data_IF_717319082972
#
_entry.id   IF_717319082972
#
_cell.length_a   1.000
_cell.length_b   1.000
_cell.length_c   1.000
_cell.angle_alpha   90.00
_cell.angle_beta   90.00
_cell.angle_gamma   90.00
#
_symmetry.space_group_name_H-M   'P 1'
#
loop_
_entity.id
_entity.type
_entity.pdbx_description
1 polymer ?
#
# COMPACT_ATOMS: atom_id res chain seq x y z
N UNK A 1 -2.04 6.39 -2.91
CA UNK A 1 -3.00 7.98 -2.60
C UNK A 1 -4.44 7.02 -2.63
N UNK A 2 -5.32 6.98 -4.02
CA UNK A 2 -6.48 6.57 -3.85
C UNK A 2 -6.98 5.78 -2.58
N UNK A 3 -6.35 4.31 -2.49
CA UNK A 3 -6.95 3.84 -0.95
C UNK A 3 -6.64 4.64 0.06
N UNK A 4 -5.58 5.45 0.38
CA UNK A 4 -5.56 6.00 1.84
C UNK A 4 -6.39 7.01 1.20
N UNK A 5 -6.99 7.71 1.00
CA UNK A 5 -8.69 8.55 1.09
C UNK A 5 -9.13 7.47 1.05
N UNK A 6 -9.73 6.27 0.61
CA UNK A 6 -10.69 5.62 0.38
C UNK A 6 -10.89 5.49 2.27
N UNK A 7 -9.60 4.46 2.76
CA UNK A 7 -10.00 3.62 4.00
C UNK A 7 -10.25 4.98 5.13
N UNK A 8 -9.63 6.11 4.78
CA UNK A 8 -9.73 7.24 5.87
C UNK A 8 -10.80 8.23 5.99
N UNK A 9 -11.22 8.00 4.81
CA UNK A 9 -12.83 8.82 4.47
C UNK A 9 -14.17 8.33 4.33
N UNK A 10 -13.74 6.71 4.26
CA UNK A 10 -14.48 5.61 4.12
C UNK A 10 -15.58 5.73 3.07
N UNK A 11 -15.21 6.05 1.48
CA UNK A 11 -15.55 6.65 0.53
C UNK A 11 -16.21 5.10 -0.18
N UNK A 12 -15.82 4.43 -0.08
CA UNK A 12 -16.46 3.27 -0.67
C UNK A 12 -17.90 2.66 0.53
N UNK A 13 -17.75 2.76 2.02
CA UNK A 13 -19.04 2.62 2.57
C UNK A 13 -19.87 3.55 2.26
N UNK A 14 -19.60 5.16 2.29
CA UNK A 14 -20.59 5.76 1.84
C UNK A 14 -20.90 5.68 0.70
N UNK A 15 -20.77 5.56 -0.62
CA UNK A 15 -21.35 5.04 -1.42
C UNK A 15 -22.27 3.73 -1.18
N UNK A 16 -21.66 2.31 -0.77
CA UNK A 16 -22.98 1.30 -0.52
C UNK A 16 -23.92 1.81 -0.06
N UNK A 17 -24.07 2.67 1.49
CA UNK A 17 -25.17 3.36 1.99
C UNK A 17 -25.52 4.14 1.45
N UNK A 18 -25.57 4.79 0.48
CA UNK A 18 -26.95 5.67 -0.58
C UNK A 18 -27.25 4.60 -1.40
N UNK A 19 -26.21 3.80 -2.23
CA UNK A 19 -26.85 3.03 -3.34
C UNK A 19 -28.28 2.49 -2.37
N UNK A 20 -28.03 1.93 -0.88
CA UNK A 20 -29.23 1.48 0.12
C UNK A 20 -30.52 2.43 0.81
N UNK A 21 -30.47 3.32 -0.05
CA UNK A 21 -31.00 5.02 0.78
C UNK A 21 -30.77 5.14 1.96
N UNK A 22 -29.55 4.78 2.31
CA UNK A 22 -29.17 4.64 3.62
C UNK A 22 -28.10 6.42 4.11
N UNK A 23 -28.48 7.64 4.56
CA UNK A 23 -27.75 8.51 4.19
C UNK A 23 -27.51 8.85 5.45
N UNK A 24 -27.48 8.24 6.78
CA UNK A 24 -26.32 8.32 7.55
C UNK A 24 -25.07 8.17 7.53
N UNK A 25 -24.88 9.53 8.06
CA UNK A 25 -22.84 9.54 8.49
C UNK A 25 -22.58 8.60 9.60
N UNK A 26 -22.98 8.45 10.30
CA UNK A 26 -22.53 7.74 11.50
C UNK A 26 -21.30 6.91 11.42
N UNK A 27 -20.24 6.75 11.98
CA UNK A 27 -19.26 5.99 11.76
C UNK A 27 -18.50 6.24 10.51
N UNK A 28 -18.63 7.32 9.91
CA UNK A 28 -18.01 7.51 8.12
C UNK A 28 -16.95 8.89 8.94
N UNK A 29 -16.62 9.05 10.40
CA UNK A 29 -16.10 10.53 10.32
C UNK A 29 -14.21 9.93 10.15
N UNK A 30 -13.89 10.34 9.23
CA UNK A 30 -12.20 10.17 8.91
C UNK A 30 -11.36 11.50 9.29
N UNK A 31 -10.07 11.62 9.40
CA UNK A 31 -9.09 12.16 9.75
C UNK A 31 -8.87 13.29 8.39
N UNK A 32 -8.13 14.36 8.95
CA UNK A 32 -7.78 15.18 7.37
C UNK A 32 -6.39 15.34 7.81
N UNK A 33 -5.65 15.31 6.40
CA UNK A 33 -4.47 15.27 6.04
C UNK A 33 -3.23 16.23 6.20
N UNK A 34 -4.06 17.29 6.41
CA UNK A 34 -3.39 18.44 6.59
C UNK A 34 -2.68 18.41 7.93
N UNK A 35 -0.86 18.76 7.60
CA UNK A 35 -0.27 18.96 9.02
C UNK A 35 -0.02 17.79 9.88
N UNK A 36 -0.72 16.71 9.34
CA UNK A 36 -0.21 14.95 9.81
C UNK A 36 0.88 14.93 8.58
N UNK A 37 1.23 13.93 9.87
CA UNK A 37 2.73 13.12 9.23
C UNK A 37 2.66 11.96 8.68
N UNK A 38 3.50 12.38 7.54
CA UNK A 38 2.79 10.98 6.13
C UNK A 38 4.86 10.50 6.11
N UNK A 39 4.54 9.04 6.39
CA UNK A 39 5.71 7.62 6.65
C UNK A 39 5.64 7.72 5.04
N UNK A 40 6.90 7.27 4.57
CA UNK A 40 7.25 6.62 3.37
C UNK A 40 8.40 5.57 3.45
N UNK A 41 8.25 4.52 3.28
CA UNK A 41 9.11 3.38 3.33
C UNK A 41 9.40 2.89 2.03
N UNK A 42 10.64 3.12 1.54
CA UNK A 42 11.04 3.02 0.17
C UNK A 42 11.31 4.46 -0.58
N UNK A 43 12.19 4.73 -1.15
CA UNK A 43 11.89 5.98 -2.01
C UNK A 43 12.35 6.50 -2.98
N UNK A 44 12.01 4.58 -3.91
CA UNK A 44 12.72 5.05 -5.11
C UNK A 44 11.31 5.77 -6.03
N UNK A 45 11.31 5.31 -7.34
CA UNK A 45 10.31 6.39 -8.03
C UNK A 45 9.25 6.59 -7.75
N UNK A 46 8.40 5.48 -7.12
CA UNK A 46 7.17 5.48 -6.80
C UNK A 46 7.32 6.24 -5.72
N UNK A 47 7.72 5.67 -4.44
CA UNK A 47 7.67 6.41 -3.28
C UNK A 47 8.05 8.02 -3.85
N UNK A 48 8.89 8.53 -4.45
CA UNK A 48 9.18 9.97 -4.91
C UNK A 48 7.92 10.63 -5.43
N UNK A 49 6.98 9.90 -6.08
CA UNK A 49 5.56 10.01 -6.30
C UNK A 49 4.39 10.62 -5.45
N UNK A 50 5.27 9.37 -4.09
CA UNK A 50 4.00 9.53 -3.41
C UNK A 50 4.28 10.51 -2.64
N UNK A 51 6.07 10.71 -1.80
CA UNK A 51 6.27 11.68 -1.49
C UNK A 51 5.50 13.39 -1.83
N UNK A 52 5.52 13.68 -3.01
CA UNK A 52 5.43 14.69 -3.74
C UNK A 52 3.64 14.86 -3.68
N UNK A 53 2.93 14.05 -3.66
CA UNK A 53 1.27 14.08 -3.28
C UNK A 53 1.08 14.51 -1.86
N UNK A 54 1.78 14.04 -0.42
CA UNK A 54 1.90 14.18 0.67
C UNK A 54 1.67 15.35 0.49
N UNK A 55 3.60 15.97 -0.14
CA UNK A 55 3.48 17.80 0.05
C UNK A 55 2.25 18.40 -0.40
N UNK A 56 1.32 17.94 -1.71
CA UNK A 56 0.46 18.56 -2.14
C UNK A 56 -0.94 18.59 -0.88
N UNK A 57 -0.89 17.74 -0.23
CA UNK A 57 -1.81 18.06 1.00
C UNK A 57 -1.15 18.47 2.19
N UNK A 58 -0.48 19.17 2.12
CA UNK A 58 0.41 19.66 2.79
C UNK A 58 0.94 18.82 4.14
N UNK A 59 1.35 17.89 4.23
CA UNK A 59 1.33 17.04 5.43
C UNK A 59 3.33 17.04 5.42
N UNK A 60 3.47 16.37 6.37
CA UNK A 60 5.03 16.81 7.26
C UNK A 60 5.50 15.19 6.35
N UNK A 61 5.88 15.73 5.59
CA UNK A 61 6.80 13.68 5.19
C UNK A 61 8.17 13.36 5.80
N UNK A 62 8.41 11.93 6.34
CA UNK A 62 9.16 11.85 6.87
C UNK A 62 9.89 10.79 5.75
N UNK A 63 10.55 9.77 5.83
CA UNK A 63 11.12 9.11 4.28
C UNK A 63 12.34 8.12 5.47
N UNK A 64 12.00 6.98 5.05
CA UNK A 64 13.11 5.69 5.18
C UNK A 64 13.18 4.99 4.01
N UNK A 65 14.43 4.78 3.85
CA UNK A 65 15.56 4.05 2.73
C UNK A 65 16.34 4.11 3.40
N UNK A 66 17.61 2.63 3.04
CA UNK A 66 19.22 2.03 3.24
C UNK A 66 19.49 3.41 2.50
N UNK A 67 19.42 3.71 0.94
CA UNK A 67 20.00 4.09 0.51
C UNK A 67 19.50 5.69 0.23
N UNK A 68 19.79 6.50 1.28
CA UNK A 68 18.64 7.90 1.57
C UNK A 68 19.80 9.05 -0.39
N UNK A 69 18.18 9.23 -0.97
CA UNK A 69 18.83 10.37 -2.05
C UNK A 69 18.22 11.87 -1.63
N UNK A 70 19.97 12.29 -1.26
CA UNK A 70 19.66 13.65 -1.06
C UNK A 70 19.58 15.11 -1.85
N UNK A 71 19.24 14.92 -2.77
CA UNK A 71 18.14 15.78 -3.67
C UNK A 71 16.66 15.43 -3.69
N UNK A 72 16.37 14.17 -2.80
CA UNK A 72 14.85 14.74 -2.37
C UNK A 72 14.70 15.51 -1.28
N UNK A 73 13.26 16.90 -1.34
CA UNK A 73 13.24 17.50 -0.40
C UNK A 73 12.25 16.45 0.55
N UNK A 74 13.09 15.79 1.38
CA UNK A 74 12.13 14.84 2.52
C UNK A 74 13.08 15.08 3.50
N UNK A 75 12.58 14.29 5.04
CA UNK A 75 13.50 14.39 6.02
C UNK A 75 13.93 13.02 6.01
N UNK A 76 14.80 12.44 5.58
CA UNK A 76 15.68 10.81 6.08
C UNK A 76 15.21 10.99 7.72
N UNK A 77 14.64 9.67 8.16
CA UNK A 77 15.15 9.26 9.97
C UNK A 77 15.09 7.60 9.50
N UNK A 78 15.26 7.32 10.89
CA UNK A 78 15.58 5.80 11.32
C UNK A 78 13.89 5.11 11.33
N UNK A 79 14.06 4.08 10.95
CA UNK A 79 12.64 3.06 10.89
C UNK A 79 11.61 3.42 12.07
N UNK A 80 12.53 3.32 12.91
CA UNK A 80 11.54 3.28 14.47
C UNK A 80 11.59 4.56 14.80
N UNK A 81 11.93 5.57 14.05
CA UNK A 81 11.75 6.77 14.55
C UNK A 81 10.25 7.19 13.02
N UNK A 82 10.58 7.05 12.37
CA UNK A 82 9.69 6.83 10.98
C UNK A 82 7.85 6.51 11.53
N UNK A 83 8.19 5.14 12.26
CA UNK A 83 7.05 4.51 12.10
C UNK A 83 6.16 4.53 13.71
N UNK A 84 6.91 5.53 14.68
CA UNK A 84 6.50 6.08 15.82
C UNK A 84 5.58 7.31 15.81
N UNK A 85 6.12 8.09 14.56
CA UNK A 85 5.78 9.57 14.04
C UNK A 85 4.68 9.47 13.01
N UNK A 86 4.88 8.90 12.38
CA UNK A 86 3.81 8.99 11.67
C UNK A 86 2.42 8.20 11.69
N UNK A 87 1.31 9.36 11.29
CA UNK A 87 0.16 9.12 11.15
C UNK A 87 -0.46 8.45 10.24
N UNK A 88 0.21 8.45 8.72
CA UNK A 88 0.07 7.58 7.43
C UNK A 88 1.01 6.52 7.32
N UNK A 89 1.38 5.54 7.00
CA UNK A 89 2.78 4.64 6.35
C UNK A 89 2.33 4.20 4.72
N UNK A 90 2.71 4.71 4.16
CA UNK A 90 2.37 4.12 2.65
C UNK A 90 4.27 2.85 2.41
N UNK A 91 4.32 1.80 1.76
CA UNK A 91 5.45 1.23 1.68
C UNK A 91 5.80 1.13 0.23
N UNK A 92 6.51 1.50 -0.32
CA UNK A 92 7.21 1.64 -1.87
C UNK A 92 8.50 0.96 -1.71
N UNK A 93 9.19 0.05 -0.88
CA UNK A 93 10.30 -0.61 -1.03
C UNK A 93 10.37 -1.96 -1.67
N UNK A 94 11.33 -2.33 -2.19
CA UNK A 94 10.86 -4.09 -2.61
C UNK A 94 11.19 -4.87 -1.92
N UNK A 95 10.54 -5.79 -1.98
CA UNK A 95 10.64 -7.34 -1.01
C UNK A 95 12.06 -7.87 -1.22
N UNK A 96 12.60 -8.12 0.04
CA UNK A 96 14.58 -8.36 -0.30
C UNK A 96 13.87 -9.26 1.06
N UNK A 97 15.14 -10.03 1.24
CA UNK A 97 15.38 -10.63 2.58
C UNK A 97 15.28 -9.36 3.66
N UNK A 98 15.56 -8.16 3.80
CA UNK A 98 15.85 -7.58 4.87
C UNK A 98 14.43 -6.67 4.99
N UNK A 99 13.43 -6.69 3.96
CA UNK A 99 12.61 -5.86 3.80
C UNK A 99 11.51 -6.85 4.16
N UNK A 100 11.31 -8.49 3.79
CA UNK A 100 10.57 -9.16 4.28
C UNK A 100 9.98 -9.05 5.92
N UNK A 101 8.76 -8.74 6.01
CA UNK A 101 7.96 -8.65 7.16
C UNK A 101 8.93 -7.63 7.99
N UNK A 102 8.73 -6.57 7.44
CA UNK A 102 9.39 -4.88 7.94
C UNK A 102 8.03 -4.62 8.65
N UNK A 103 6.97 -4.85 8.39
CA UNK A 103 5.94 -4.77 9.44
C UNK A 103 5.24 -5.86 9.84
N UNK A 104 6.13 -5.96 11.12
CA UNK A 104 5.64 -6.95 11.74
C UNK A 104 5.21 -7.09 13.50
N UNK A 105 5.26 -7.52 14.39
CA UNK A 105 4.30 -7.25 16.02
C UNK A 105 5.22 -6.56 16.38
N UNK A 106 6.74 -6.33 16.59
CA UNK A 106 7.52 -5.58 17.29
C UNK A 106 7.57 -3.92 16.17
N UNK A 107 6.93 -3.78 15.08
CA UNK A 107 7.42 -3.02 14.24
C UNK A 107 5.37 -2.56 14.43
N UNK A 108 4.67 -2.85 14.57
CA UNK A 108 3.17 -2.73 14.48
C UNK A 108 3.33 -1.94 15.88
N UNK A 109 3.95 -2.56 17.14
CA UNK A 109 3.80 -1.90 18.67
C UNK A 109 4.37 -0.73 18.61
N UNK A 110 5.08 -0.25 17.64
CA UNK A 110 5.64 0.99 17.76
C UNK A 110 5.17 2.58 17.34
N UNK A 111 4.42 1.80 16.31
CA UNK A 111 3.44 2.70 15.59
C UNK A 111 2.02 3.33 16.44
N UNK A 112 1.68 4.70 16.08
CA UNK A 112 0.75 5.17 16.42
C UNK A 112 -0.38 4.52 16.61
N UNK A 113 -1.47 4.40 18.21
CA UNK A 113 -2.86 4.17 17.62
C UNK A 113 -3.47 4.80 16.70
N UNK A 114 -4.18 4.11 15.99
CA UNK A 114 -5.11 4.61 14.95
C UNK A 114 -4.21 5.57 13.53
N UNK A 115 -3.13 4.57 13.64
CA UNK A 115 -2.46 5.21 12.43
C UNK A 115 -2.69 4.21 11.60
N UNK A 116 -2.68 4.99 10.23
CA UNK A 116 -2.99 4.44 8.74
C UNK A 116 -1.67 3.50 8.29
N UNK A 117 -2.09 2.52 7.82
CA UNK A 117 -1.06 1.91 6.80
C UNK A 117 -1.56 1.32 5.16
N UNK A 118 -0.81 1.60 4.26
CA UNK A 118 -1.11 1.39 3.15
C UNK A 118 -0.04 0.60 2.49
N UNK A 119 -0.33 -0.70 2.13
CA UNK A 119 0.37 -1.44 1.00
C UNK A 119 0.32 -1.67 -0.35
N UNK A 120 1.00 -1.38 -1.68
CA UNK A 120 0.87 -1.04 -2.73
C UNK A 120 2.35 -1.47 -3.44
N UNK A 121 2.96 -2.46 -2.77
CA UNK A 121 3.96 -2.57 -3.10
C UNK A 121 4.53 -4.39 -3.26
N UNK A 122 4.79 -4.74 -2.19
CA UNK A 122 4.60 -6.49 -2.14
C UNK A 122 4.11 -6.66 -0.77
N UNK A 123 3.27 -8.09 -0.68
CA UNK A 123 2.64 -8.57 0.30
C UNK A 123 3.52 -9.08 1.07
N UNK A 124 4.39 -9.76 1.07
CA UNK A 124 5.41 -9.89 2.41
C UNK A 124 6.47 -9.14 2.71
N UNK A 125 5.94 -7.85 2.87
CA UNK A 125 6.41 -6.66 3.44
C UNK A 125 5.72 -6.65 4.69
N UNK A 126 4.68 -6.95 5.01
CA UNK A 126 3.87 -7.15 5.78
C UNK A 126 3.78 -8.91 6.30
N UNK A 127 4.03 -8.86 7.97
CA UNK A 127 3.30 -10.48 8.48
C UNK A 127 2.19 -9.95 8.76
N UNK A 128 1.21 -11.27 7.98
CA UNK A 128 -0.33 -11.18 7.57
C UNK A 128 -0.72 -11.33 9.07
N UNK A 129 -0.45 -12.50 10.08
CA UNK A 129 -0.67 -12.61 10.95
C UNK A 129 -0.80 -11.62 12.35
N UNK A 130 0.45 -10.75 12.14
CA UNK A 130 1.15 -9.60 13.55
C UNK A 130 -0.15 -8.23 12.35
N UNK A 131 -0.43 -8.30 11.15
CA UNK A 131 -1.33 -7.23 11.13
C UNK A 131 -2.64 -7.53 11.48
N UNK A 132 -3.24 -8.96 11.21
CA UNK A 132 -4.20 -9.65 11.90
C UNK A 132 -4.56 -9.25 13.54
N UNK A 133 -3.34 -9.24 13.92
CA UNK A 133 -3.53 -8.86 15.71
C UNK A 133 -3.63 -7.65 16.12
N UNK A 134 -2.70 -6.83 15.42
CA UNK A 134 -2.90 -5.33 15.49
C UNK A 134 -4.15 -4.79 15.41
N UNK A 135 -4.44 -4.97 14.05
CA UNK A 135 -6.14 -4.96 14.17
C UNK A 135 -7.24 -5.10 14.97
N UNK A 136 -7.12 -6.58 15.68
CA UNK A 136 -7.58 -7.13 16.47
C UNK A 136 -7.79 -6.07 17.70
N UNK A 137 -6.31 -5.76 18.25
CA UNK A 137 -6.04 -4.48 19.10
C UNK A 137 -6.40 -3.27 19.33
N UNK A 138 -6.84 -2.80 17.93
CA UNK A 138 -7.67 -1.96 16.41
C UNK A 138 -6.52 -0.68 17.06
N UNK A 139 -5.31 -1.04 17.03
CA UNK A 139 -4.12 -0.28 16.53
C UNK A 139 -4.44 0.47 15.44
N UNK A 140 -4.75 0.14 14.54
CA UNK A 140 -4.96 0.85 12.88
C UNK A 140 -6.40 1.93 13.13
N UNK A 141 -6.12 3.13 12.91
CA UNK A 141 -7.02 4.01 12.00
C UNK A 141 -8.22 2.78 10.57
N UNK A 142 -6.85 2.60 9.96
CA UNK A 142 -7.63 2.05 8.69
C UNK A 142 -5.84 1.42 7.94
N UNK A 143 -6.02 0.07 7.32
CA UNK A 143 -5.18 -0.30 6.15
C UNK A 143 -6.37 -0.94 5.02
N UNK A 144 -4.98 -0.39 3.96
CA UNK A 144 -5.30 -0.71 2.23
C UNK A 144 -4.35 -1.65 2.25
N UNK A 145 -4.72 -2.27 1.49
CA UNK A 145 -3.70 -3.40 0.78
C UNK A 145 -4.17 -3.92 -0.88
N UNK A 146 -3.00 -3.42 -1.64
CA UNK A 146 -3.55 -3.95 -2.80
C UNK A 146 -2.56 -5.14 -3.64
N UNK A 147 -1.60 -5.57 -2.54
CA UNK A 147 -1.45 -6.87 -2.16
C UNK A 147 -1.55 -7.82 -1.05
N UNK A 148 -1.09 -8.70 -1.35
CA UNK A 148 -1.23 -9.81 -0.11
C UNK A 148 0.18 -10.62 -0.21
N UNK A 149 0.10 -11.67 1.14
CA UNK A 149 1.26 -11.78 1.33
C UNK A 149 1.23 -13.66 0.06
N UNK A 150 -0.02 -14.26 0.61
CA UNK A 150 -0.56 -15.46 -0.11
C UNK A 150 -1.68 -15.16 -1.33
N UNK A 151 -0.86 -13.75 -2.31
CA UNK A 151 -1.85 -13.57 -3.56
C UNK A 151 -1.74 -14.86 -4.59
N UNK A 152 -0.29 -15.21 -4.44
CA UNK A 152 -0.87 -16.54 -5.75
C UNK A 152 -2.20 -17.40 -5.89
N UNK A 153 -2.53 -17.56 -7.50
CA UNK A 153 -3.59 -18.47 -7.17
C UNK A 153 -5.03 -17.98 -6.33
N UNK A 154 -5.11 -16.31 -6.37
CA UNK A 154 -6.26 -15.95 -5.85
C UNK A 154 -6.25 -14.60 -6.58
N UNK A 155 -5.26 -13.98 -6.25
CA UNK A 155 -5.45 -12.39 -7.57
C UNK A 155 -5.27 -12.85 -8.62
N UNK A 156 -6.47 -12.01 -9.30
CA UNK A 156 -6.52 -12.12 -10.95
C UNK A 156 -7.60 -13.24 -11.21
N UNK A 157 -8.00 -13.71 -10.65
CA UNK A 157 -9.04 -14.87 -10.85
C UNK A 157 -10.33 -14.55 -10.28
N UNK A 158 -11.33 -15.06 -10.60
CA UNK A 158 -12.92 -15.21 -9.92
C UNK A 158 -13.25 -15.85 -9.32
N UNK A 159 -13.34 -16.23 -8.21
CA UNK A 159 -13.24 -17.17 -6.98
C UNK A 159 -14.56 -16.91 -6.32
N UNK A 160 -15.37 -16.12 -6.96
CA UNK A 160 -16.71 -15.43 -6.09
C UNK A 160 -17.64 -16.92 -5.97
N UNK A 161 -18.23 -17.43 -6.83
CA UNK A 161 -18.31 -18.88 -6.23
C UNK A 161 -17.71 -20.16 -5.99
N UNK A 162 -16.59 -19.43 -5.04
CA UNK A 162 -15.85 -20.89 -4.38
C UNK A 162 -15.51 -20.47 -3.18
N UNK A 163 -15.25 -21.43 -1.82
CA UNK A 163 -14.53 -21.56 -0.59
C UNK A 163 -13.66 -20.94 -1.00
N UNK A 164 -13.34 -19.68 -0.62
CA UNK A 164 -11.67 -19.31 0.40
C UNK A 164 -11.31 -19.73 1.06
N UNK A 165 -10.31 -20.35 1.07
CA UNK A 165 -9.55 -21.75 1.88
C UNK A 165 -8.30 -20.81 2.48
N UNK A 166 -8.16 -19.41 2.40
CA UNK A 166 -7.08 -18.71 3.01
C UNK A 166 -8.16 -18.17 4.28
N UNK A 167 -7.71 -18.56 5.47
CA UNK A 167 -8.64 -18.10 6.84
C UNK A 167 -8.10 -16.57 7.01
N UNK A 168 -6.58 -15.82 6.61
CA UNK A 168 -5.86 -14.82 6.98
C UNK A 168 -6.72 -13.88 5.98
N UNK A 169 -6.69 -14.10 4.69
CA UNK A 169 -7.53 -13.28 3.40
C UNK A 169 -9.00 -13.04 4.09
N UNK A 170 -9.50 -14.25 4.59
CA UNK A 170 -11.59 -14.09 4.51
C UNK A 170 -11.54 -13.38 5.70
N UNK A 171 -10.74 -13.59 7.02
CA UNK A 171 -10.91 -12.83 8.17
C UNK A 171 -10.14 -11.10 7.78
N UNK A 172 -9.06 -10.75 6.94
CA UNK A 172 -8.80 -9.35 6.69
C UNK A 172 -9.94 -8.50 5.97
N UNK A 173 -11.36 -9.94 5.09
CA UNK A 173 -12.21 -8.32 4.52
C UNK A 173 -12.90 -8.56 5.48
N UNK A 174 -13.13 -9.05 6.84
CA UNK A 174 -14.12 -8.74 7.64
C UNK A 174 -13.96 -7.65 8.47
N UNK A 175 -12.70 -6.87 8.30
CA UNK A 175 -12.39 -5.66 8.95
C UNK A 175 -12.79 -4.70 8.85
N UNK A 176 -14.11 -3.72 9.32
CA UNK A 176 -14.50 -2.42 8.70
C UNK A 176 -13.67 -1.34 8.17
N UNK A 177 -12.58 -1.59 8.95
CA UNK A 177 -11.16 -0.84 8.53
C UNK A 177 -10.41 -0.98 7.83
N UNK A 178 -10.16 -2.18 7.06
CA UNK A 178 -9.71 -2.84 6.19
C UNK A 178 -10.22 -2.57 4.61
N UNK A 179 -9.30 -2.41 3.42
CA UNK A 179 -9.85 -1.71 1.85
C UNK A 179 -8.57 -3.29 1.25
N UNK A 180 -9.23 -4.29 0.76
CA UNK A 180 -8.38 -4.89 -0.15
C UNK A 180 -8.55 -4.91 -1.59
N UNK A 181 -7.96 -4.50 -2.32
CA UNK A 181 -7.79 -4.48 -4.12
C UNK A 181 -7.16 -5.74 -4.67
N UNK A 182 -7.19 -6.33 -5.70
CA UNK A 182 -6.84 -7.23 -6.44
C UNK A 182 -5.40 -7.00 -7.04
N UNK A 183 -3.95 -6.35 -6.20
CA UNK A 183 -2.85 -6.03 -7.07
C UNK A 183 -3.28 -5.36 -8.72
N UNK A 184 -4.14 -4.07 -8.59
CA UNK A 184 -4.77 -3.71 -9.51
C UNK A 184 -3.98 -1.59 -9.61
N UNK A 185 -3.02 -1.93 -8.84
CA UNK A 185 -1.88 -0.06 -8.58
C UNK A 185 -1.67 -0.30 -10.16
N UNK A 186 -1.09 -0.89 -10.49
CA UNK A 186 -0.73 -0.36 -12.05
C UNK A 186 -1.63 -0.37 -12.97
N UNK A 187 -3.10 -0.71 -13.08
CA UNK A 187 -4.01 -1.16 -13.94
C UNK A 187 -4.56 0.15 -14.63
N UNK A 188 -3.79 1.00 -15.41
CA UNK A 188 -3.95 1.76 -16.23
C UNK A 188 -3.71 1.50 -17.29
N UNK A 189 -4.48 2.48 -18.27
CA UNK A 189 -4.30 2.53 -19.80
C UNK A 189 -3.20 2.67 -20.37
N UNK A 190 -2.23 4.07 -19.54
CA UNK A 190 -0.98 4.33 -19.97
C UNK A 190 0.36 3.72 -19.44
N UNK A 191 -0.22 2.36 -18.12
CA UNK A 191 0.81 1.79 -17.96
C UNK A 191 0.66 0.42 -18.76
N UNK A 192 -0.88 -0.19 -19.19
CA UNK A 192 -0.83 -1.19 -19.86
C UNK A 192 0.22 -1.16 -21.73
N UNK A 193 -0.22 0.38 -22.19
CA UNK A 193 0.25 0.51 -22.81
C UNK A 193 2.22 0.80 -23.08
N UNK A 194 2.18 1.13 -22.00
CA UNK A 194 3.78 1.33 -21.58
C UNK A 194 4.17 -0.45 -21.76
N UNK A 195 3.59 -0.96 -20.66
CA UNK A 195 4.04 -2.68 -20.80
C UNK A 195 4.17 -3.21 -22.38
N UNK A 196 2.90 -3.16 -22.48
CA UNK A 196 2.77 -4.17 -24.28
C UNK A 196 3.84 -3.17 -25.18
N UNK A 197 4.28 -2.06 -24.95
CA UNK A 197 5.09 -1.41 -25.50
C UNK A 197 6.49 -1.61 -25.43
N UNK A 198 7.04 -2.16 -24.39
CA UNK A 198 8.57 -2.78 -23.81
C UNK A 198 8.19 -4.02 -23.90
N UNK A 199 6.93 -4.80 -24.36
CA UNK A 199 7.71 -6.02 -24.17
C UNK A 199 7.67 -6.04 -25.63
N UNK A 200 7.28 -5.70 -26.38
CA UNK A 200 6.80 -5.68 -27.88
C UNK A 200 8.85 -5.37 -28.49
N UNK A 201 9.45 -4.24 -27.93
CA UNK A 201 10.52 -4.02 -28.27
C UNK A 201 11.63 -4.75 -27.94
N UNK A 202 11.25 -5.33 -26.68
CA UNK A 202 12.52 -6.64 -25.79
C UNK A 202 12.16 -7.88 -27.08
N UNK A 203 10.66 -8.31 -27.45
CA UNK A 203 10.50 -9.52 -28.73
C UNK A 203 11.60 -8.76 -29.33
N UNK A 204 11.33 -7.94 -30.13
CA UNK A 204 11.97 -7.50 -31.35
C UNK A 204 13.27 -7.22 -31.66
N UNK A 205 13.68 -6.51 -30.04
CA UNK A 205 15.56 -6.70 -30.16
C UNK A 205 16.11 -8.07 -29.90
N UNK A 206 15.48 -8.88 -29.29
CA UNK A 206 15.48 -10.19 -29.48
C UNK A 206 15.20 -11.42 -30.75
N UNK A 207 14.66 -10.83 -31.35
CA UNK A 207 14.55 -11.60 -32.93
C UNK A 207 15.64 -11.14 -33.42
N UNK A 208 15.99 -9.70 -33.49
CA UNK A 208 16.97 -8.86 -34.55
C UNK A 208 18.29 -9.29 -33.55
N UNK A 209 18.47 -9.99 -32.46
CA UNK A 209 19.56 -9.88 -32.08
C UNK A 209 20.61 -9.05 -31.20
N UNK A 210 19.81 -7.61 -31.22
CA UNK A 210 20.04 -6.31 -30.33
C UNK A 210 19.68 -6.45 -29.23
N UNK A 211 20.78 -5.08 -28.40
CA UNK A 211 20.93 -5.36 -27.39
C UNK A 211 19.75 -5.00 -26.60
N UNK A 212 19.26 -6.15 -25.45
CA UNK A 212 17.98 -6.08 -24.70
C UNK A 212 18.65 -5.05 -23.26
N UNK A 213 17.18 -3.69 -23.51
CA UNK A 213 17.59 -2.37 -22.32
C UNK A 213 17.14 -3.33 -20.80
N UNK A 214 16.12 -4.57 -20.30
CA UNK A 214 15.91 -4.79 -19.51
C UNK A 214 16.11 -6.53 -19.24
N UNK A 215 17.28 -6.84 -19.14
CA UNK A 215 17.65 -8.32 -18.99
C UNK A 215 17.89 -7.94 -17.43
N UNK A 216 16.97 -9.18 -16.68
CA UNK A 216 17.24 -9.80 -15.39
C UNK A 216 18.59 -10.32 -15.90
N UNK A 217 18.99 -9.97 -14.52
CA UNK A 217 20.33 -11.34 -14.10
C UNK A 217 19.75 -12.23 -12.99
#
# INVERSE_FOLDING_TARGET
MAMLLTVNRFTHKAYGRTREFNMNINGLMGTDLYHKVAGVIGTGKIGQAMIRIFHGFRMNVLAYDPYPNSNLDVQYVSLEELLSKADFLSLHCPLTPDTHHIINEKTISIMKDGAYLVNTSRGGLIDTQALINGLLAKKFGGVGLDVYEEEEGLFYEDCSDEIIQDDNLARLTTFPNVLITSHMGFFTVEAMQSIAHETLENAYALENNLTLKNLVE
#
